data_IF_154460089740
#
_entry.id   IF_154460089740
#
_cell.length_a   1.000
_cell.length_b   1.000
_cell.length_c   1.000
_cell.angle_alpha   90.00
_cell.angle_beta   90.00
_cell.angle_gamma   90.00
#
_symmetry.space_group_name_H-M   'P 1'
#
loop_
_entity.id
_entity.type
_entity.pdbx_description
1 polymer ?
#
# COMPACT_ATOMS: atom_id res chain seq x y z
N UNK A 1 13.19 16.98 -65.31
CA UNK A 1 11.73 16.76 -63.63
C UNK A 1 12.43 18.15 -62.75
N UNK A 2 11.44 19.30 -63.13
CA UNK A 2 11.41 20.57 -62.06
C UNK A 2 11.32 20.34 -60.74
N UNK A 3 11.68 20.77 -59.38
CA UNK A 3 12.11 22.61 -59.28
C UNK A 3 12.14 22.35 -57.70
N UNK A 4 12.88 23.12 -57.04
CA UNK A 4 13.37 23.63 -56.00
C UNK A 4 12.10 23.84 -55.19
N UNK A 5 12.50 23.59 -53.42
CA UNK A 5 12.37 25.05 -52.27
C UNK A 5 11.88 25.13 -51.04
N UNK A 6 12.18 25.25 -50.22
CA UNK A 6 12.44 25.99 -48.94
C UNK A 6 11.32 25.80 -47.79
N UNK A 7 11.92 26.29 -46.53
CA UNK A 7 11.52 26.33 -45.04
C UNK A 7 10.01 26.82 -44.88
N UNK A 8 9.37 26.50 -44.18
CA UNK A 8 8.93 27.55 -42.67
C UNK A 8 8.39 27.11 -41.72
N UNK A 9 8.68 27.97 -40.30
CA UNK A 9 8.60 27.50 -39.07
C UNK A 9 7.34 27.78 -38.65
N UNK A 10 6.69 27.10 -37.50
CA UNK A 10 6.06 26.95 -36.23
C UNK A 10 4.70 28.08 -36.48
N UNK A 11 3.78 27.40 -36.41
CA UNK A 11 2.17 28.14 -35.23
C UNK A 11 1.90 27.13 -34.23
N UNK A 12 1.66 27.64 -33.33
CA UNK A 12 1.31 26.70 -32.04
C UNK A 12 -0.56 27.34 -31.95
N UNK A 13 -1.20 26.72 -32.03
CA UNK A 13 -2.59 26.83 -30.98
C UNK A 13 -3.41 25.95 -30.87
N UNK A 14 -3.58 25.70 -29.66
CA UNK A 14 -4.67 24.81 -28.88
C UNK A 14 -5.79 24.98 -29.40
N UNK A 15 -6.76 23.60 -29.15
CA UNK A 15 -8.10 23.36 -29.82
C UNK A 15 -8.48 22.16 -28.56
N UNK A 16 -8.99 22.42 -27.91
CA UNK A 16 -9.66 21.67 -26.84
C UNK A 16 -10.97 20.89 -27.66
N UNK A 17 -10.87 19.66 -27.46
CA UNK A 17 -12.02 18.81 -28.28
C UNK A 17 -12.47 18.31 -27.08
N UNK A 18 -14.02 18.57 -26.99
CA UNK A 18 -14.32 17.32 -26.03
C UNK A 18 -15.11 17.14 -26.73
N UNK A 19 -14.92 15.45 -26.46
CA UNK A 19 -16.12 14.13 -26.91
C UNK A 19 -16.76 13.61 -25.56
N UNK A 20 -17.68 13.94 -25.66
CA UNK A 20 -18.97 13.64 -24.70
C UNK A 20 -19.39 12.13 -25.36
N UNK A 21 -19.12 11.31 -24.87
CA UNK A 21 -20.05 10.19 -24.66
C UNK A 21 -20.24 8.38 -25.11
N UNK A 22 -19.80 7.82 -24.53
CA UNK A 22 -19.91 6.52 -24.48
C UNK A 22 -19.46 5.82 -23.43
N UNK A 23 -20.19 5.12 -22.54
CA UNK A 23 -20.14 4.16 -21.63
C UNK A 23 -19.41 3.34 -20.72
N UNK A 24 -19.73 4.76 -19.91
CA UNK A 24 -18.50 4.64 -18.29
C UNK A 24 -19.44 3.38 -17.70
N UNK A 25 -18.62 3.13 -16.70
CA UNK A 25 -18.82 2.01 -15.87
C UNK A 25 -17.59 2.06 -14.85
N UNK A 26 -16.14 2.88 -15.52
CA UNK A 26 -14.78 2.82 -14.64
C UNK A 26 -15.01 3.38 -13.96
N UNK A 27 -15.79 4.96 -13.78
CA UNK A 27 -15.27 6.06 -12.87
C UNK A 27 -15.85 5.62 -11.58
N UNK A 28 -16.51 4.90 -11.20
CA UNK A 28 -16.83 4.55 -9.61
C UNK A 28 -15.33 4.11 -8.87
N UNK A 29 -14.76 3.35 -9.86
CA UNK A 29 -14.09 2.37 -9.00
C UNK A 29 -12.67 3.55 -9.15
N UNK A 30 -12.34 4.18 -9.86
CA UNK A 30 -11.48 5.31 -9.77
C UNK A 30 -11.17 6.26 -8.64
N UNK A 31 -12.39 7.03 -7.99
CA UNK A 31 -12.48 7.88 -6.75
C UNK A 31 -12.01 6.87 -5.42
N UNK A 32 -11.62 5.79 -5.23
CA UNK A 32 -11.32 4.84 -4.18
C UNK A 32 -10.25 4.39 -4.33
N UNK A 33 -9.33 4.28 -5.58
CA UNK A 33 -8.13 3.79 -6.04
C UNK A 33 -7.02 4.78 -5.79
N UNK A 34 -5.68 4.47 -4.61
CA UNK A 34 -4.92 4.88 -4.14
C UNK A 34 -3.98 5.66 -5.67
N UNK A 35 -3.66 6.62 -5.13
CA UNK A 35 -3.11 7.85 -6.25
C UNK A 35 -1.61 6.51 -6.39
N UNK A 36 -0.82 6.35 -7.61
CA UNK A 36 0.44 5.61 -7.49
C UNK A 36 1.64 6.39 -7.06
N UNK A 37 2.53 5.75 -6.95
CA UNK A 37 3.85 7.12 -6.50
C UNK A 37 3.81 8.06 -5.32
N UNK A 38 3.18 7.12 -3.98
CA UNK A 38 2.73 8.35 -2.80
C UNK A 38 3.13 7.05 -1.76
N UNK A 39 3.84 7.75 -0.53
CA UNK A 39 4.13 7.52 0.33
C UNK A 39 2.63 7.45 1.69
N UNK A 40 2.56 6.76 2.25
CA UNK A 40 1.19 6.10 3.20
C UNK A 40 1.70 5.78 4.53
N UNK A 41 1.67 6.56 5.83
CA UNK A 41 2.01 6.16 7.06
C UNK A 41 0.34 5.60 7.71
N UNK A 42 0.50 4.09 8.49
CA UNK A 42 -0.87 3.95 8.69
C UNK A 42 -0.36 3.27 10.30
N UNK A 43 -0.96 4.10 11.30
CA UNK A 43 -1.09 3.64 12.82
C UNK A 43 -2.19 2.71 13.27
N UNK A 44 -2.48 2.02 14.10
CA UNK A 44 -2.82 1.10 14.35
C UNK A 44 -2.27 0.88 16.26
N UNK A 45 -3.70 1.75 17.31
CA UNK A 45 -3.16 1.43 18.27
C UNK A 45 -4.14 0.30 19.00
N UNK A 46 -3.83 -0.36 20.23
CA UNK A 46 -4.43 -1.36 20.55
C UNK A 46 -4.17 -1.76 22.82
N UNK A 47 -4.72 -2.79 23.40
CA UNK A 47 -5.00 -2.37 24.71
C UNK A 47 -5.81 -1.41 25.24
N UNK A 48 -6.39 -1.44 26.56
CA UNK A 48 -6.62 -0.86 27.30
C UNK A 48 -6.70 0.82 27.45
N UNK A 49 -4.90 1.07 27.04
CA UNK A 49 -4.32 2.00 27.26
C UNK A 49 -4.02 2.71 25.78
N UNK A 50 -3.98 2.27 24.52
CA UNK A 50 -3.72 2.24 23.09
C UNK A 50 -1.75 2.39 23.02
N UNK A 51 -1.50 1.80 23.79
CA UNK A 51 -0.20 1.16 24.06
C UNK A 51 0.36 0.34 23.34
N UNK A 52 -0.56 -0.55 22.61
CA UNK A 52 0.33 -1.38 22.21
C UNK A 52 0.34 -0.84 20.39
N UNK A 53 1.22 -0.40 19.77
CA UNK A 53 1.06 0.50 18.82
C UNK A 53 2.10 -0.36 17.36
N UNK A 54 0.93 -0.84 16.07
CA UNK A 54 1.68 -0.85 15.08
C UNK A 54 1.56 0.05 13.98
N UNK A 55 2.79 0.24 13.21
CA UNK A 55 3.03 1.24 12.27
C UNK A 55 3.19 0.95 11.37
N UNK A 56 2.61 1.08 10.53
CA UNK A 56 2.47 0.55 8.91
C UNK A 56 3.23 1.67 8.19
N UNK A 57 4.13 1.71 7.15
CA UNK A 57 5.05 2.41 6.04
C UNK A 57 4.70 2.43 5.27
N UNK A 58 4.20 2.52 3.82
CA UNK A 58 4.22 2.43 2.45
C UNK A 58 4.08 2.95 1.60
N UNK A 59 5.28 2.55 0.86
CA UNK A 59 6.15 3.51 -0.35
C UNK A 59 5.31 2.59 -1.60
N UNK A 60 4.52 3.41 -2.71
CA UNK A 60 3.87 2.70 -3.81
C UNK A 60 4.15 3.37 -4.72
N UNK A 61 5.43 2.35 -5.68
CA UNK A 61 5.62 3.50 -7.17
C UNK A 61 5.42 2.53 -8.09
N UNK A 62 4.11 2.74 -8.91
CA UNK A 62 3.34 2.00 -9.71
C UNK A 62 2.44 0.91 -8.94
N UNK A 63 2.73 -0.55 -9.47
CA UNK A 63 2.59 -1.80 -9.08
C UNK A 63 3.41 -1.79 -8.03
N UNK A 64 4.56 -1.55 -7.57
CA UNK A 64 5.51 -2.10 -6.77
C UNK A 64 4.54 -1.43 -4.76
N UNK A 65 5.08 -2.06 -3.89
CA UNK A 65 5.15 -1.90 -2.80
C UNK A 65 6.11 -2.31 -2.29
N UNK A 66 6.57 -0.93 -1.42
CA UNK A 66 7.75 -1.18 -0.72
C UNK A 66 7.07 -0.38 0.83
N UNK A 67 8.49 -0.87 1.88
CA UNK A 67 8.26 -0.24 3.28
C UNK A 67 8.75 -0.75 4.39
N UNK A 68 7.91 -0.75 5.56
CA UNK A 68 8.12 -0.67 6.91
C UNK A 68 6.93 -1.47 7.70
N UNK A 69 7.11 -2.29 8.54
CA UNK A 69 6.22 -2.60 9.28
C UNK A 69 6.46 -3.27 10.90
N UNK A 70 6.22 -2.04 11.66
CA UNK A 70 6.67 -1.94 13.29
C UNK A 70 5.99 -2.45 13.87
N UNK A 71 5.49 -3.31 14.40
CA UNK A 71 4.92 -3.74 15.73
C UNK A 71 5.70 -3.35 16.95
N UNK A 72 5.05 -2.63 18.25
CA UNK A 72 5.37 -2.14 19.06
C UNK A 72 4.71 -2.35 20.04
N UNK A 73 4.80 -3.35 20.91
CA UNK A 73 3.89 -3.79 21.96
C UNK A 73 4.54 -3.39 23.14
N UNK A 74 3.93 -2.79 24.07
CA UNK A 74 4.52 -2.46 25.80
C UNK A 74 5.22 -3.36 26.33
N UNK A 75 4.33 -4.58 26.17
CA UNK A 75 5.33 -5.50 27.71
C UNK A 75 5.53 -6.78 26.53
N UNK A 76 5.75 -6.80 25.22
CA UNK A 76 6.45 -8.27 24.65
C UNK A 76 7.58 -7.20 23.58
N UNK A 77 8.30 -7.78 23.01
CA UNK A 77 9.72 -7.52 22.07
C UNK A 77 9.12 -7.18 21.16
N UNK A 78 9.87 -5.98 20.33
CA UNK A 78 9.16 -4.76 19.04
C UNK A 78 9.62 -5.48 18.04
N UNK A 79 8.87 -5.89 17.14
CA UNK A 79 9.25 -6.95 15.73
C UNK A 79 9.26 -5.45 14.64
N UNK A 80 10.62 -5.21 14.15
CA UNK A 80 10.53 -4.35 13.25
C UNK A 80 10.94 -4.71 12.31
N UNK A 81 10.54 -4.50 10.64
CA UNK A 81 10.53 -4.83 9.46
C UNK A 81 10.76 -4.55 8.34
N UNK A 82 10.99 -4.78 7.07
CA UNK A 82 10.12 -4.49 5.75
C UNK A 82 9.86 -5.20 5.45
N UNK A 83 8.60 -4.57 4.05
CA UNK A 83 7.46 -5.00 3.13
C UNK A 83 7.80 -4.73 2.22
N UNK A 84 8.05 -6.12 1.15
CA UNK A 84 8.05 -5.63 0.17
C UNK A 84 7.10 -6.81 -0.87
N UNK A 85 5.91 -6.02 -1.80
CA UNK A 85 4.85 -6.39 -2.65
C UNK A 85 4.00 -5.90 -3.68
N UNK A 86 3.84 -6.46 -3.77
CA UNK A 86 2.60 -5.36 -5.15
C UNK A 86 1.35 -5.05 -4.89
N UNK A 87 1.02 -3.85 -5.96
CA UNK A 87 -0.38 -3.56 -5.58
C UNK A 87 -1.43 -3.68 -6.87
N UNK A 88 -2.51 -4.61 -6.40
CA UNK A 88 -3.47 -5.03 -7.57
C UNK A 88 -4.55 -4.39 -7.22
N UNK A 89 -4.70 -3.36 -8.15
CA UNK A 89 -6.22 -2.69 -7.77
C UNK A 89 -6.58 -1.70 -6.01
N UNK A 90 -6.68 -2.00 -4.61
CA UNK A 90 -6.63 -1.51 -3.48
C UNK A 90 -6.51 -2.60 -2.65
N UNK A 91 -5.55 -3.85 -3.46
CA UNK A 91 -4.92 -5.05 -2.54
C UNK A 91 -3.61 -4.69 -2.29
N UNK A 92 -2.46 -4.92 -1.81
CA UNK A 92 -1.54 -5.08 -1.72
C UNK A 92 -1.14 -6.99 -0.89
N UNK A 93 -0.65 -7.37 -1.73
CA UNK A 93 0.32 -8.70 -1.67
C UNK A 93 1.58 -8.46 -1.03
N UNK A 94 1.91 -8.44 0.03
CA UNK A 94 3.69 -8.06 0.55
C UNK A 94 4.36 -9.28 1.45
N UNK A 95 5.35 -9.35 1.60
CA UNK A 95 6.00 -10.01 2.05
C UNK A 95 6.53 -9.11 3.63
N UNK A 96 5.85 -9.50 4.47
CA UNK A 96 7.00 -8.76 5.67
C UNK A 96 7.95 -9.18 6.02
N UNK A 97 9.04 -8.94 6.10
CA UNK A 97 10.51 -9.24 6.70
C UNK A 97 11.67 -8.85 7.96
N UNK A 98 11.00 -9.55 8.72
CA UNK A 98 11.02 -8.67 10.37
C UNK A 98 12.43 -10.06 11.31
N UNK A 99 13.28 -8.97 12.56
CA UNK A 99 14.14 -9.35 13.19
C UNK A 99 13.59 -10.18 14.51
N UNK A 100 13.32 -11.62 14.70
CA UNK A 100 13.63 -11.91 16.02
C UNK A 100 14.17 -12.47 16.78
N UNK A 101 14.78 -12.42 17.99
CA UNK A 101 15.82 -12.91 19.20
C UNK A 101 17.36 -12.98 18.14
N UNK A 102 17.79 -12.24 17.03
CA UNK A 102 18.65 -12.25 16.18
C UNK A 102 18.83 -13.46 14.70
N UNK A 103 17.53 -13.82 14.54
CA UNK A 103 17.19 -14.57 13.47
C UNK A 103 16.09 -13.48 12.69
N UNK A 104 16.26 -13.62 11.39
CA UNK A 104 15.21 -13.23 10.33
C UNK A 104 14.42 -14.00 9.65
N UNK A 105 12.85 -13.62 10.02
CA UNK A 105 11.74 -14.23 9.47
C UNK A 105 11.09 -13.34 8.89
N UNK A 106 9.98 -14.04 8.18
CA UNK A 106 9.26 -13.45 6.98
C UNK A 106 8.00 -14.44 6.81
N UNK A 107 7.03 -13.15 7.11
CA UNK A 107 5.61 -13.83 7.14
C UNK A 107 4.65 -12.87 6.37
N UNK A 108 4.26 -13.66 5.38
CA UNK A 108 2.99 -13.19 4.39
C UNK A 108 1.83 -12.24 4.34
N UNK A 109 2.29 -10.93 4.10
CA UNK A 109 1.17 -10.19 4.72
C UNK A 109 -0.26 -9.37 3.86
N UNK A 110 -1.41 -9.50 4.12
CA UNK A 110 -2.27 -8.91 2.55
C UNK A 110 -2.85 -7.89 3.33
N UNK A 111 -2.67 -6.77 2.69
CA UNK A 111 -3.38 -5.39 2.89
C UNK A 111 -4.65 -4.84 1.56
N UNK A 112 -5.61 -3.89 2.42
CA UNK A 112 -6.57 -3.12 1.43
C UNK A 112 -6.21 -1.54 1.41
N UNK A 113 -6.01 -0.68 1.35
CA UNK A 113 -5.30 0.06 0.98
C UNK A 113 -6.81 1.01 0.49
N UNK A 114 -7.48 2.16 1.51
CA UNK A 114 -8.01 3.48 1.31
C UNK A 114 -7.27 4.60 1.07
N UNK A 115 -8.03 5.58 1.11
CA UNK A 115 -7.91 6.67 1.16
C UNK A 115 -7.48 7.64 2.42
N UNK A 116 -8.15 6.86 2.95
CA UNK A 116 -8.20 7.08 4.88
C UNK A 116 -7.46 6.18 5.77
N UNK A 117 -7.37 5.10 5.27
CA UNK A 117 -7.02 3.74 6.01
C UNK A 117 -6.65 2.48 5.27
N UNK A 118 -6.04 1.79 5.70
CA UNK A 118 -5.62 0.46 5.79
C UNK A 118 -5.88 -0.31 6.16
N UNK A 119 -6.74 -1.60 5.57
CA UNK A 119 -7.04 -2.92 6.38
C UNK A 119 -5.84 -3.95 5.92
N UNK A 120 -5.84 -4.68 7.13
CA UNK A 120 -5.12 -5.93 7.02
C UNK A 120 -5.95 -7.28 7.06
N UNK A 121 -5.28 -8.15 6.76
CA UNK A 121 -6.07 -9.80 7.48
C UNK A 121 -5.43 -10.11 8.82
N UNK A 122 -6.22 -10.54 9.50
CA UNK A 122 -5.64 -11.05 10.90
C UNK A 122 -4.97 -12.13 10.72
N UNK A 123 -3.65 -12.22 11.70
CA UNK A 123 -3.20 -13.49 11.60
C UNK A 123 -3.65 -15.17 12.10
N UNK A 124 -3.05 -15.67 11.43
CA UNK A 124 -4.17 -17.37 12.55
C UNK A 124 -2.88 -18.27 12.55
N UNK A 125 -2.76 -19.09 13.82
CA UNK A 125 -1.56 -19.89 13.95
C UNK A 125 -2.12 -21.03 12.93
N UNK A 126 -0.67 -21.54 12.55
CA UNK A 126 -1.11 -23.32 11.56
C UNK A 126 -0.82 -23.92 13.00
N UNK A 127 -2.30 -25.11 12.87
CA UNK A 127 -1.86 -25.97 13.67
C UNK A 127 -0.79 -27.05 13.70
N UNK A 128 -0.12 -27.14 12.21
CA UNK A 128 0.81 -28.66 11.79
C UNK A 128 2.15 -27.87 12.13
N UNK A 129 2.39 -26.17 11.33
CA UNK A 129 3.86 -25.85 11.76
C UNK A 129 4.02 -25.04 13.20
N UNK A 130 2.85 -25.06 13.97
CA UNK A 130 2.89 -23.81 15.07
C UNK A 130 2.60 -22.29 14.57
N UNK A 131 3.34 -21.95 13.44
CA UNK A 131 3.82 -20.72 13.06
C UNK A 131 2.25 -19.75 12.70
N UNK A 132 2.56 -18.13 12.99
CA UNK A 132 1.88 -17.50 12.47
C UNK A 132 1.60 -17.11 10.69
N UNK A 133 0.36 -17.72 10.63
CA UNK A 133 0.45 -16.88 9.36
C UNK A 133 -0.52 -16.25 9.15
N UNK A 134 -0.85 -15.19 7.82
CA UNK A 134 -2.09 -14.46 7.57
C UNK A 134 -3.38 -15.41 6.93
N UNK A 135 -4.45 -15.12 7.69
CA UNK A 135 -5.69 -15.93 7.81
C UNK A 135 -6.03 -15.23 6.32
N UNK A 136 -6.10 -15.81 5.34
CA UNK A 136 -6.34 -16.27 3.71
C UNK A 136 -7.47 -15.84 3.53
N UNK A 137 -8.78 -16.68 4.73
CA UNK A 137 -10.18 -16.70 4.48
C UNK A 137 -10.87 -15.69 5.51
N UNK A 138 -10.36 -15.13 6.09
CA UNK A 138 -10.60 -13.72 6.62
C UNK A 138 -10.71 -12.48 5.90
N UNK A 139 -12.16 -11.71 6.30
CA UNK A 139 -11.85 -10.02 5.73
C UNK A 139 -10.43 -9.66 6.52
N UNK A 140 -10.15 -8.00 5.97
CA UNK A 140 -9.30 -6.89 6.68
C UNK A 140 -10.18 -6.60 7.98
N UNK A 141 -9.70 -7.13 8.57
CA UNK A 141 -10.72 -7.09 9.99
C UNK A 141 -9.25 -5.50 11.21
N UNK A 142 -8.23 -6.06 10.53
CA UNK A 142 -7.36 -4.89 11.29
C UNK A 142 -7.22 -3.69 10.43
N UNK A 143 -8.10 -2.64 10.99
CA UNK A 143 -7.90 -1.53 10.69
C UNK A 143 -6.56 -0.25 11.51
N UNK A 144 -6.16 0.07 10.23
CA UNK A 144 -5.15 1.16 10.61
C UNK A 144 -5.41 2.55 10.23
N UNK A 145 -5.52 3.76 11.07
CA UNK A 145 -5.76 4.94 10.54
C UNK A 145 -4.53 5.55 9.83
N UNK A 146 -4.98 6.40 8.97
CA UNK A 146 -3.73 7.18 8.05
C UNK A 146 -3.15 8.41 9.09
N UNK A 147 -2.04 8.12 9.12
CA UNK A 147 -1.00 9.27 10.13
C UNK A 147 0.13 9.66 9.41
N UNK A 148 0.96 10.78 10.12
CA UNK A 148 1.74 11.65 9.43
C UNK A 148 3.49 10.89 9.37
N UNK A 149 3.35 9.51 9.59
CA UNK A 149 4.85 9.08 9.43
C UNK A 149 5.52 9.51 10.53
N UNK A 150 4.97 9.07 11.45
CA UNK A 150 5.85 10.25 13.18
C UNK A 150 6.65 9.06 13.89
N UNK A 151 5.73 7.83 13.23
CA UNK A 151 6.23 6.48 14.21
C UNK A 151 6.63 5.59 13.49
N UNK A 152 6.71 5.69 12.25
CA UNK A 152 7.07 4.63 10.73
C UNK A 152 8.71 5.00 10.62
N UNK A 153 9.58 6.02 10.88
CA UNK A 153 10.89 6.34 10.47
C UNK A 153 11.80 6.15 11.93
#
# INVERSE_FOLDING_TARGET
MASCAGNKSEKNADSLATDSGKGDTSYAAKLNTPAQNMEYCFLRTEGTENQDTTAVHLIINGNKVSGELNWLPKEKDRRKGTLLGTLNGNKIDAVWSFMQEGQKDTMAVQFKLSSQSLGQKPYVTDTKTGRQQTDSRAGYTLNYNLDNCTKGK
#
